data_IF_585296085073
#
_entry.id   IF_585296085073
#
_cell.length_a   1.000
_cell.length_b   1.000
_cell.length_c   1.000
_cell.angle_alpha   90.00
_cell.angle_beta   90.00
_cell.angle_gamma   90.00
#
_symmetry.space_group_name_H-M   'P 1'
#
loop_
_entity.id
_entity.type
_entity.pdbx_description
1 polymer ?
#
# COMPACT_ATOMS: atom_id res chain seq x y z
N UNK A 1 -1.46 -77.02 -26.53
CA UNK A 1 -1.29 -76.81 -25.58
C UNK A 1 -1.03 -74.79 -26.05
N UNK A 2 -1.78 -74.62 -25.16
CA UNK A 2 -2.11 -73.01 -24.57
C UNK A 2 -2.10 -72.14 -25.81
N UNK A 3 -3.68 -71.38 -25.90
CA UNK A 3 -3.95 -70.32 -25.91
C UNK A 3 -3.56 -69.00 -25.50
N UNK A 4 -2.90 -68.28 -25.13
CA UNK A 4 -3.54 -66.57 -25.04
C UNK A 4 -3.06 -65.60 -25.82
N UNK A 5 -4.04 -64.73 -26.39
CA UNK A 5 -4.32 -64.08 -27.07
C UNK A 5 -5.16 -63.00 -26.06
N UNK A 6 -4.30 -62.00 -25.76
CA UNK A 6 -5.01 -61.24 -24.81
C UNK A 6 -5.12 -59.47 -25.18
N UNK A 7 -6.33 -59.12 -25.99
CA UNK A 7 -6.80 -58.20 -26.38
C UNK A 7 -7.19 -56.90 -24.77
N UNK A 8 -6.91 -55.62 -24.66
CA UNK A 8 -7.10 -55.31 -23.61
C UNK A 8 -7.22 -53.50 -23.71
N UNK A 9 -8.37 -53.40 -24.52
CA UNK A 9 -8.47 -52.26 -24.51
C UNK A 9 -9.82 -52.20 -23.50
N UNK A 10 -9.50 -51.17 -22.35
CA UNK A 10 -10.48 -50.59 -21.67
C UNK A 10 -9.73 -50.26 -19.99
N UNK A 11 -10.52 -48.94 -19.56
CA UNK A 11 -10.47 -48.66 -17.97
C UNK A 11 -9.44 -47.23 -17.52
N UNK A 12 -9.03 -46.22 -18.26
CA UNK A 12 -8.48 -45.67 -17.49
C UNK A 12 -9.52 -44.11 -17.10
N UNK A 13 -11.02 -44.42 -16.48
CA UNK A 13 -11.69 -43.00 -15.90
C UNK A 13 -12.25 -43.82 -14.63
N UNK A 14 -11.65 -44.12 -13.42
CA UNK A 14 -11.37 -44.40 -11.94
C UNK A 14 -10.45 -43.70 -11.88
N UNK A 15 -10.44 -42.30 -10.91
CA UNK A 15 -10.02 -42.17 -9.53
C UNK A 15 -10.44 -40.48 -8.71
N UNK A 16 -11.78 -40.98 -8.59
CA UNK A 16 -12.52 -39.85 -7.86
C UNK A 16 -12.56 -40.26 -6.29
N UNK A 17 -11.50 -39.76 -5.52
CA UNK A 17 -11.53 -40.34 -4.09
C UNK A 17 -13.04 -39.43 -3.35
N UNK A 18 -13.99 -40.53 -2.49
CA UNK A 18 -14.63 -39.80 -1.96
C UNK A 18 -14.34 -39.71 -0.65
N UNK A 19 -14.74 -38.74 0.29
CA UNK A 19 -14.12 -38.21 1.62
C UNK A 19 -15.63 -38.34 2.04
N UNK A 20 -16.03 -38.95 3.22
CA UNK A 20 -17.07 -39.62 3.81
C UNK A 20 -18.34 -38.21 4.42
N UNK A 21 -19.37 -38.50 4.62
CA UNK A 21 -20.71 -37.48 4.96
C UNK A 21 -20.82 -37.50 7.04
N UNK A 22 -20.90 -36.58 7.44
CA UNK A 22 -20.47 -36.59 8.67
C UNK A 22 -22.34 -35.24 8.99
N UNK A 23 -23.35 -35.91 9.10
CA UNK A 23 -24.62 -35.00 9.80
C UNK A 23 -24.66 -34.71 11.32
N UNK A 24 -25.02 -33.94 11.75
CA UNK A 24 -25.38 -33.33 13.27
C UNK A 24 -24.88 -32.93 13.99
N UNK A 25 -24.75 -31.73 14.19
CA UNK A 25 -25.58 -31.24 15.47
C UNK A 25 -25.87 -29.79 15.42
N UNK A 26 -27.27 -29.26 15.40
CA UNK A 26 -28.26 -28.70 16.02
C UNK A 26 -27.71 -26.96 16.09
N UNK A 27 -28.93 -26.25 15.47
CA UNK A 27 -30.02 -25.77 16.02
C UNK A 27 -29.39 -24.67 16.83
N UNK A 28 -29.05 -23.25 16.58
CA UNK A 28 -28.84 -21.84 17.81
C UNK A 28 -29.38 -20.85 16.68
N UNK A 29 -31.43 -20.86 16.73
CA UNK A 29 -31.63 -19.73 15.95
C UNK A 29 -31.75 -18.39 16.97
N UNK A 30 -30.99 -17.73 16.62
CA UNK A 30 -31.09 -16.19 17.24
C UNK A 30 -31.74 -14.79 16.62
N UNK A 31 -33.20 -15.13 16.66
CA UNK A 31 -34.17 -13.88 15.99
C UNK A 31 -33.02 -12.33 16.09
N UNK A 32 -33.06 -11.54 15.24
CA UNK A 32 -32.47 -10.17 14.99
C UNK A 32 -33.78 -9.59 15.51
N UNK A 33 -33.57 -8.76 16.84
CA UNK A 33 -34.16 -7.84 17.24
C UNK A 33 -34.15 -6.23 16.55
N UNK A 34 -35.13 -5.81 16.07
CA UNK A 34 -35.31 -4.95 15.20
C UNK A 34 -35.05 -3.54 16.27
N UNK A 35 -34.30 -2.79 15.97
CA UNK A 35 -34.08 -1.55 16.30
C UNK A 35 -34.42 -0.97 14.98
N UNK A 36 -35.23 0.21 14.83
CA UNK A 36 -35.71 1.05 14.28
C UNK A 36 -34.69 2.22 14.23
N UNK A 37 -33.34 2.28 13.31
CA UNK A 37 -33.15 3.51 13.57
C UNK A 37 -33.63 4.58 12.16
N UNK A 38 -33.95 5.56 13.14
CA UNK A 38 -34.61 7.11 12.15
C UNK A 38 -33.80 7.26 10.97
N UNK A 39 -34.58 7.29 10.16
CA UNK A 39 -34.49 7.55 8.66
C UNK A 39 -33.96 9.44 8.80
N UNK A 40 -32.30 9.89 8.88
CA UNK A 40 -31.74 11.13 8.46
C UNK A 40 -31.96 10.99 6.21
N UNK A 41 -32.76 11.32 6.12
CA UNK A 41 -32.69 11.73 4.61
C UNK A 41 -31.77 12.56 4.01
N UNK A 42 -30.55 12.85 4.04
CA UNK A 42 -29.58 13.32 3.38
C UNK A 42 -29.56 13.56 2.33
N UNK A 43 -30.18 14.28 1.83
CA UNK A 43 -30.16 14.38 -0.13
C UNK A 43 -29.16 15.11 -0.53
N UNK A 44 -28.19 13.99 -1.21
CA UNK A 44 -27.14 14.32 -2.08
C UNK A 44 -27.68 14.71 -3.09
N UNK A 45 -26.89 15.97 -4.17
CA UNK A 45 -27.08 15.67 -5.20
C UNK A 45 -26.05 14.93 -6.16
N UNK A 46 -26.87 14.61 -7.37
CA UNK A 46 -26.46 13.45 -8.57
C UNK A 46 -25.20 14.41 -9.00
N UNK A 47 -23.92 14.04 -8.58
CA UNK A 47 -22.51 14.96 -9.64
C UNK A 47 -22.53 13.70 -10.79
N UNK A 48 -23.37 14.20 -12.13
CA UNK A 48 -22.46 13.81 -13.22
C UNK A 48 -22.74 15.23 -13.35
N UNK A 49 -22.49 16.03 -14.50
CA UNK A 49 -21.39 15.18 -15.99
C UNK A 49 -20.17 16.43 -16.42
N UNK A 50 -19.21 15.70 -17.50
CA UNK A 50 -17.97 16.20 -18.11
C UNK A 50 -16.55 17.08 -17.11
N UNK A 51 -15.55 16.13 -17.07
CA UNK A 51 -14.31 16.09 -17.38
C UNK A 51 -13.78 16.95 -18.28
N UNK A 52 -14.64 16.59 -19.36
CA UNK A 52 -14.03 16.58 -21.10
C UNK A 52 -14.09 18.53 -21.06
N UNK A 53 -15.55 18.96 -20.45
CA UNK A 53 -16.26 20.10 -20.61
C UNK A 53 -15.55 21.46 -19.15
N UNK A 54 -15.29 20.92 -18.48
CA UNK A 54 -14.54 22.04 -17.45
C UNK A 54 -12.63 22.46 -18.55
N UNK A 55 -11.95 21.66 -18.80
CA UNK A 55 -10.77 22.56 -19.49
C UNK A 55 -11.02 23.00 -21.19
N UNK A 56 -11.99 23.11 -21.63
CA UNK A 56 -13.35 23.25 -22.26
C UNK A 56 -13.75 25.05 -21.75
N UNK A 57 -14.18 24.86 -20.46
CA UNK A 57 -14.29 26.12 -19.99
C UNK A 57 -13.71 26.91 -19.38
N UNK A 58 -12.61 26.30 -18.89
CA UNK A 58 -11.01 26.93 -18.91
C UNK A 58 -10.80 27.90 -19.79
N UNK A 59 -10.42 27.23 -20.98
CA UNK A 59 -10.31 27.26 -22.35
C UNK A 59 -11.05 28.76 -22.62
N UNK A 60 -12.24 28.50 -23.07
CA UNK A 60 -13.59 29.82 -23.41
C UNK A 60 -13.15 30.55 -22.15
N UNK A 61 -13.08 30.77 -20.75
CA UNK A 61 -13.24 31.60 -20.13
C UNK A 61 -11.88 32.05 -20.08
N UNK A 62 -10.94 32.20 -20.99
CA UNK A 62 -9.46 33.36 -21.38
C UNK A 62 -9.59 33.50 -22.64
N UNK A 63 -10.78 32.81 -23.53
CA UNK A 63 -11.23 33.61 -24.99
C UNK A 63 -12.27 34.73 -25.19
N UNK A 64 -13.14 35.17 -24.17
CA UNK A 64 -14.43 36.27 -23.90
C UNK A 64 -13.50 37.24 -23.52
N UNK A 65 -12.54 37.75 -24.37
CA UNK A 65 -11.93 39.79 -23.66
C UNK A 65 -12.31 40.09 -25.17
N UNK A 66 -13.33 40.93 -24.98
CA UNK A 66 -13.77 41.86 -26.29
C UNK A 66 -13.04 42.87 -26.43
N UNK A 67 -12.32 43.39 -27.39
CA UNK A 67 -11.47 44.10 -28.00
C UNK A 67 -11.14 45.55 -28.08
N UNK A 68 -10.98 45.91 -26.81
CA UNK A 68 -10.90 47.25 -25.81
C UNK A 68 -9.60 48.15 -25.58
N UNK A 69 -8.95 49.35 -26.26
CA UNK A 69 -8.02 49.65 -26.29
C UNK A 69 -6.69 48.88 -25.79
N UNK A 70 -5.56 48.94 -26.73
CA UNK A 70 -4.21 48.20 -26.93
C UNK A 70 -3.14 48.97 -25.89
N UNK A 71 -3.55 47.93 -24.25
CA UNK A 71 -2.64 48.53 -23.58
C UNK A 71 -1.29 47.09 -23.68
N UNK A 72 -0.22 47.48 -24.08
CA UNK A 72 0.61 46.77 -24.60
C UNK A 72 1.17 45.59 -23.42
N UNK A 73 0.19 45.15 -22.87
CA UNK A 73 0.44 43.89 -21.79
C UNK A 73 1.49 43.11 -21.99
N UNK A 74 2.43 43.07 -21.71
CA UNK A 74 3.67 42.04 -22.20
C UNK A 74 3.34 40.27 -22.15
N UNK A 75 3.01 39.79 -23.30
CA UNK A 75 2.91 38.32 -23.20
C UNK A 75 2.54 37.42 -21.65
N UNK A 76 1.71 37.16 -21.26
CA UNK A 76 2.06 36.39 -20.46
C UNK A 76 2.27 34.94 -20.82
N UNK A 77 3.67 34.94 -20.43
CA UNK A 77 4.18 33.83 -20.95
C UNK A 77 3.40 32.66 -20.02
N UNK A 78 2.40 31.40 -20.99
CA UNK A 78 1.88 30.41 -19.92
C UNK A 78 3.52 30.13 -19.46
N UNK A 79 3.32 29.48 -17.81
CA UNK A 79 4.40 29.22 -17.34
C UNK A 79 4.33 27.46 -17.88
N UNK A 80 5.52 27.14 -18.70
CA UNK A 80 6.25 25.82 -18.71
C UNK A 80 5.48 24.75 -17.70
N UNK A 81 4.67 23.76 -18.05
CA UNK A 81 4.10 22.67 -17.31
C UNK A 81 5.74 22.29 -16.94
N UNK A 82 6.01 21.24 -15.94
CA UNK A 82 6.63 20.30 -15.38
C UNK A 82 6.71 18.87 -15.57
N UNK A 83 6.72 18.29 -16.56
CA UNK A 83 6.80 16.80 -16.50
C UNK A 83 7.10 16.22 -15.61
N UNK A 84 6.23 15.18 -15.00
CA UNK A 84 6.79 14.10 -13.95
C UNK A 84 7.52 13.45 -14.94
N UNK A 85 8.07 12.18 -14.74
CA UNK A 85 9.31 11.37 -14.72
C UNK A 85 8.29 10.05 -15.93
N UNK A 86 7.51 9.54 -15.40
CA UNK A 86 6.24 8.75 -16.33
C UNK A 86 4.85 9.31 -15.55
N UNK A 87 4.10 8.79 -16.67
CA UNK A 87 2.43 8.56 -16.33
C UNK A 87 1.95 8.22 -15.21
N UNK A 88 0.92 8.70 -14.46
CA UNK A 88 0.54 8.31 -13.26
C UNK A 88 -1.38 8.51 -13.63
N UNK A 89 -1.83 7.28 -13.18
CA UNK A 89 -3.66 6.97 -12.67
C UNK A 89 -3.44 7.03 -11.66
N UNK A 90 -4.67 8.27 -11.20
CA UNK A 90 -5.51 8.03 -9.42
C UNK A 90 -6.79 7.53 -9.46
N UNK A 91 -6.31 6.25 -8.98
CA UNK A 91 -7.65 5.47 -8.56
C UNK A 91 -8.78 5.77 -7.09
N UNK A 92 -9.56 5.72 -7.23
CA UNK A 92 -11.02 5.84 -6.18
C UNK A 92 -11.35 4.59 -5.58
N UNK A 93 -11.57 3.72 -4.77
CA UNK A 93 -12.30 2.53 -4.29
C UNK A 93 -13.36 3.15 -3.39
N UNK A 94 -14.62 3.23 -3.94
CA UNK A 94 -16.14 3.24 -3.08
C UNK A 94 -15.91 2.36 -1.73
N UNK A 95 -16.09 2.63 -0.15
CA UNK A 95 -16.13 1.64 0.62
C UNK A 95 -17.81 1.03 0.51
N UNK A 96 -18.29 0.52 -0.55
CA UNK A 96 -19.26 -0.35 -0.82
C UNK A 96 -19.33 -2.18 -0.36
N UNK A 97 -19.98 -2.26 0.66
CA UNK A 97 -19.80 -3.80 0.94
C UNK A 97 -21.18 -4.80 0.17
N UNK A 98 -21.90 -4.13 -0.80
CA UNK A 98 -23.07 -4.61 -1.36
C UNK A 98 -22.20 -4.83 -2.93
N UNK A 99 -21.08 -4.55 -3.22
CA UNK A 99 -20.86 -4.83 -4.73
C UNK A 99 -19.53 -5.26 -4.82
N UNK A 100 -19.68 -5.94 -6.03
CA UNK A 100 -17.72 -6.98 -6.02
C UNK A 100 -16.80 -5.39 -6.33
N UNK A 101 -15.88 -6.21 -5.79
CA UNK A 101 -14.53 -4.68 -5.23
C UNK A 101 -14.33 -4.29 -7.07
N UNK A 102 -14.16 -4.91 -7.89
CA UNK A 102 -14.16 -4.40 -8.96
C UNK A 102 -14.73 -3.17 -9.69
N UNK A 103 -16.22 -3.49 -9.00
CA UNK A 103 -17.21 -2.41 -9.11
C UNK A 103 -17.22 -1.09 -8.85
N UNK A 104 -16.44 -1.13 -7.81
CA UNK A 104 -16.14 0.19 -6.37
C UNK A 104 -14.89 0.54 -7.19
N UNK A 105 -14.32 -0.26 -7.65
CA UNK A 105 -12.96 0.95 -8.77
C UNK A 105 -12.96 1.49 -9.21
N UNK A 106 -13.04 3.21 -9.45
CA UNK A 106 -12.71 3.97 -10.39
C UNK A 106 -11.51 4.66 -10.42
N UNK A 107 -11.19 5.14 -11.99
CA UNK A 107 -10.19 5.75 -12.46
C UNK A 107 -10.92 7.14 -12.29
N UNK A 108 -10.35 8.06 -11.29
CA UNK A 108 -10.75 9.30 -11.43
C UNK A 108 -10.28 10.19 -12.46
N UNK A 109 -8.60 10.11 -12.58
CA UNK A 109 -7.69 10.82 -13.49
C UNK A 109 -6.54 9.94 -13.69
N UNK A 110 -5.78 10.87 -15.32
CA UNK A 110 -4.19 10.39 -15.37
C UNK A 110 -3.57 11.24 -15.39
N UNK A 111 -2.58 11.27 -15.58
CA UNK A 111 -1.83 12.52 -15.12
C UNK A 111 -0.32 12.52 -15.56
N UNK A 112 0.69 13.57 -16.54
CA UNK A 112 1.97 13.52 -16.34
C UNK A 112 2.60 14.65 -16.59
N UNK A 113 2.16 15.49 -15.41
CA UNK A 113 2.75 16.82 -15.06
C UNK A 113 2.26 17.49 -14.00
N UNK A 114 3.05 18.05 -13.28
CA UNK A 114 2.98 18.30 -11.17
C UNK A 114 1.93 19.63 -11.53
N UNK A 115 1.38 20.31 -12.72
CA UNK A 115 0.04 21.14 -11.95
C UNK A 115 -0.76 20.78 -12.07
N UNK A 116 -1.31 19.49 -13.38
CA UNK A 116 -2.45 18.42 -12.62
C UNK A 116 -2.35 17.82 -12.24
N UNK A 117 -1.31 17.16 -11.36
CA UNK A 117 -1.30 16.23 -10.05
C UNK A 117 -1.91 17.43 -9.03
N UNK A 118 -1.18 18.76 -8.51
CA UNK A 118 -1.84 19.79 -7.58
C UNK A 118 -3.69 20.27 -7.61
N UNK A 119 -4.06 20.25 -9.55
CA UNK A 119 -5.02 20.58 -9.48
C UNK A 119 -6.08 19.52 -9.17
N UNK A 120 -5.77 18.11 -9.05
CA UNK A 120 -6.77 16.95 -8.99
C UNK A 120 -6.62 16.67 -7.51
N UNK A 121 -5.26 17.13 -6.50
CA UNK A 121 -4.74 16.72 -4.93
C UNK A 121 -6.26 17.91 -4.64
N UNK A 122 -5.73 19.14 -4.90
CA UNK A 122 -6.70 20.69 -4.24
C UNK A 122 -7.81 20.14 -4.51
N UNK A 123 -8.65 19.51 -5.64
CA UNK A 123 -10.04 19.09 -5.57
C UNK A 123 -10.64 18.33 -4.82
N UNK A 124 -10.09 17.24 -5.12
CA UNK A 124 -10.15 15.78 -4.36
C UNK A 124 -10.58 15.83 -2.60
N UNK A 125 -11.46 15.17 -1.91
CA UNK A 125 -11.56 14.87 -0.86
C UNK A 125 -10.46 14.39 -0.16
N UNK A 126 -10.06 15.30 0.76
CA UNK A 126 -8.67 14.26 1.75
C UNK A 126 -9.16 13.30 1.84
N UNK A 127 -7.92 12.38 2.21
CA UNK A 127 -7.91 10.90 2.99
C UNK A 127 -8.45 10.92 4.01
N UNK A 128 -8.45 11.64 4.94
CA UNK A 128 -9.28 11.56 6.32
C UNK A 128 -10.43 12.03 6.47
N UNK A 129 -11.02 12.69 5.20
CA UNK A 129 -12.58 12.53 4.76
C UNK A 129 -13.44 12.11 4.29
N UNK A 130 -12.13 10.85 3.35
CA UNK A 130 -13.26 9.52 3.00
C UNK A 130 -14.38 8.93 3.85
N UNK A 131 -15.11 8.33 3.46
CA UNK A 131 -16.01 7.12 4.35
C UNK A 131 -14.94 5.79 4.34
N UNK A 132 -15.24 5.42 5.58
CA UNK A 132 -14.73 4.41 5.82
C UNK A 132 -14.96 3.10 5.19
N UNK A 133 -13.82 1.99 4.38
CA UNK A 133 -13.76 1.21 3.60
C UNK A 133 -13.49 2.09 2.56
N UNK A 134 -12.97 3.36 2.19
CA UNK A 134 -12.81 4.07 0.89
C UNK A 134 -11.44 4.00 0.56
N UNK A 135 -10.65 3.72 -0.29
CA UNK A 135 -9.30 4.10 -0.58
C UNK A 135 -9.27 4.93 -1.59
N UNK A 136 -7.91 5.57 -2.23
CA UNK A 136 -7.38 5.98 -3.05
C UNK A 136 -5.87 5.43 -3.65
N UNK A 137 -5.87 5.23 -4.49
CA UNK A 137 -4.56 4.76 -5.47
C UNK A 137 -3.91 5.57 -6.43
N UNK A 138 -2.81 5.52 -6.46
CA UNK A 138 -1.88 6.17 -7.38
C UNK A 138 -0.80 5.57 -7.85
N UNK A 139 -0.96 4.69 -9.10
CA UNK A 139 -0.03 4.10 -9.95
C UNK A 139 0.22 4.08 -11.31
N UNK A 140 1.60 4.06 -11.65
CA UNK A 140 2.08 4.08 -12.97
C UNK A 140 0.91 3.86 -13.77
N UNK A 141 0.97 4.15 -14.72
CA UNK A 141 -0.19 4.28 -16.13
C UNK A 141 0.11 2.72 -16.54
N UNK A 142 -1.21 2.01 -16.73
CA UNK A 142 -1.37 0.81 -17.56
C UNK A 142 -1.20 -0.32 -16.03
N UNK A 143 -0.73 0.23 -14.94
CA UNK A 143 -0.88 -1.01 -13.86
C UNK A 143 -1.51 -0.59 -13.37
N UNK A 144 -2.53 -2.10 -13.43
CA UNK A 144 -4.07 -2.07 -11.96
C UNK A 144 -3.96 -1.81 -10.85
N UNK A 145 -4.57 -1.05 -9.79
CA UNK A 145 -3.93 -0.95 -8.37
C UNK A 145 -4.60 -2.31 -7.58
N UNK A 146 -4.09 -3.80 -8.50
CA UNK A 146 -4.52 -5.46 -7.86
C UNK A 146 -3.64 -5.86 -8.02
N UNK A 147 -3.62 -6.99 -6.52
CA UNK A 147 -2.49 -7.84 -7.24
C UNK A 147 -2.40 -8.76 -8.03
N UNK A 148 -3.66 -9.37 -8.43
CA UNK A 148 -3.50 -9.82 -9.65
C UNK A 148 -2.66 -9.38 -11.20
N UNK A 149 -2.99 -7.83 -11.26
CA UNK A 149 -2.26 -7.33 -12.35
C UNK A 149 -0.66 -7.72 -12.58
N UNK A 150 -0.22 -8.59 -13.66
CA UNK A 150 1.20 -8.59 -13.91
C UNK A 150 2.26 -7.93 -13.75
N UNK A 151 2.21 -6.43 -13.11
CA UNK A 151 3.09 -5.94 -12.54
C UNK A 151 3.35 -5.84 -10.85
N UNK A 152 2.32 -6.11 -10.50
CA UNK A 152 2.04 -6.14 -8.70
C UNK A 152 2.43 -8.07 -8.45
N UNK A 153 2.03 -9.04 -9.40
CA UNK A 153 1.60 -10.21 -9.05
C UNK A 153 2.88 -10.73 -8.08
N UNK A 154 4.03 -10.44 -8.57
CA UNK A 154 5.40 -10.87 -7.93
C UNK A 154 5.79 -9.88 -6.85
N UNK A 155 5.30 -8.49 -6.74
CA UNK A 155 5.60 -8.09 -6.03
C UNK A 155 5.17 -7.92 -4.26
N UNK A 156 5.18 -7.07 -3.68
CA UNK A 156 4.38 -6.78 -2.16
C UNK A 156 4.68 -5.03 -2.46
N UNK A 157 4.58 -4.63 -0.49
CA UNK A 157 4.38 -3.73 -0.50
C UNK A 157 4.55 -3.18 1.29
N UNK A 158 5.02 -1.62 1.23
CA UNK A 158 5.46 -1.52 2.13
C UNK A 158 4.71 -1.01 3.27
N UNK A 159 4.39 -1.35 4.65
CA UNK A 159 3.15 -0.90 4.90
C UNK A 159 3.11 -0.02 6.26
N UNK A 160 2.80 1.04 6.44
CA UNK A 160 2.62 1.97 7.47
C UNK A 160 1.19 2.14 7.99
N UNK A 161 0.77 1.25 9.23
CA UNK A 161 -0.40 1.43 10.23
C UNK A 161 -0.43 2.81 10.45
N UNK A 162 -1.40 3.22 10.75
CA UNK A 162 -1.83 4.31 11.54
C UNK A 162 -2.99 4.10 12.66
N UNK A 163 -2.21 4.31 13.54
CA UNK A 163 -3.62 4.66 15.01
C UNK A 163 -4.42 5.81 15.05
N UNK A 164 -5.52 5.76 15.25
CA UNK A 164 -6.30 6.86 15.13
C UNK A 164 -5.68 7.54 16.67
N UNK A 165 -5.28 7.64 17.18
CA UNK A 165 -4.75 7.97 18.64
C UNK A 165 -3.84 9.11 17.93
N UNK A 166 -2.99 8.68 17.06
CA UNK A 166 -2.07 9.60 16.27
C UNK A 166 -2.90 11.02 15.43
N UNK A 167 -3.95 11.35 15.72
CA UNK A 167 -4.96 12.34 14.99
C UNK A 167 -5.23 12.10 13.98
N UNK A 168 -6.16 12.41 13.75
CA UNK A 168 -6.88 12.40 11.79
C UNK A 168 -6.47 12.78 10.77
N UNK A 169 -5.59 13.76 11.17
CA UNK A 169 -4.73 14.43 9.83
C UNK A 169 -3.52 13.60 9.72
N UNK A 170 -2.99 13.03 10.32
CA UNK A 170 -1.60 12.26 10.26
C UNK A 170 -1.42 11.45 9.00
N UNK A 171 -3.03 10.82 8.61
CA UNK A 171 -2.88 10.26 7.30
C UNK A 171 -3.00 11.04 6.46
N UNK A 172 -3.25 12.24 6.33
CA UNK A 172 -3.15 13.07 5.17
C UNK A 172 -1.75 13.85 5.07
N UNK A 173 -0.90 13.81 5.83
CA UNK A 173 0.55 13.96 6.07
C UNK A 173 1.07 12.88 5.52
N UNK A 174 1.15 11.56 5.88
CA UNK A 174 1.88 10.42 4.99
C UNK A 174 1.33 10.56 3.77
N UNK A 175 0.03 10.75 4.00
CA UNK A 175 -0.25 10.73 2.01
C UNK A 175 0.50 11.32 1.06
N UNK A 176 0.71 12.58 1.17
CA UNK A 176 0.73 14.13 1.02
C UNK A 176 2.51 13.41 0.62
N UNK A 177 3.47 13.17 1.74
CA UNK A 177 4.63 12.96 1.76
C UNK A 177 5.14 11.67 1.02
N UNK A 178 3.95 10.82 0.71
CA UNK A 178 4.36 10.04 0.09
C UNK A 178 4.27 9.72 -1.30
N UNK A 179 3.69 10.55 -2.38
CA UNK A 179 2.80 11.25 -3.40
C UNK A 179 4.36 11.71 -3.77
N UNK A 180 4.74 13.19 -3.33
CA UNK A 180 5.53 13.80 -3.52
C UNK A 180 7.48 13.04 -3.54
N UNK A 181 7.38 12.14 -2.78
CA UNK A 181 8.17 11.31 -2.58
C UNK A 181 8.28 10.37 -3.91
N UNK A 182 7.32 9.58 -4.67
CA UNK A 182 6.75 8.74 -5.30
C UNK A 182 6.96 9.67 -6.85
N UNK A 183 6.01 11.07 -7.30
CA UNK A 183 6.24 11.55 -8.02
C UNK A 183 7.36 11.87 -8.54
N UNK A 184 8.37 12.85 -7.31
CA UNK A 184 9.41 13.53 -7.62
C UNK A 184 10.77 11.98 -7.70
N UNK A 185 10.37 11.08 -7.75
CA UNK A 185 11.40 9.57 -8.22
C UNK A 185 12.65 9.95 -6.54
N UNK A 186 12.17 10.20 -5.81
CA UNK A 186 12.86 10.67 -4.62
C UNK A 186 13.33 9.16 -3.87
N UNK A 187 13.43 7.97 -5.24
CA UNK A 187 13.88 6.37 -4.18
C UNK A 187 15.58 6.05 -4.93
N UNK A 188 15.60 7.13 -5.36
CA UNK A 188 17.39 7.07 -5.89
C UNK A 188 17.06 6.40 -7.32
N UNK A 189 17.91 5.32 -7.77
CA UNK A 189 17.96 4.38 -9.06
C UNK A 189 16.93 3.32 -8.50
N UNK A 190 15.89 3.60 -7.52
CA UNK A 190 15.13 2.31 -7.52
C UNK A 190 13.34 2.57 -8.00
N UNK A 191 13.28 3.99 -8.33
CA UNK A 191 12.17 4.35 -9.01
C UNK A 191 11.47 3.43 -9.49
N UNK A 192 12.34 2.38 -10.58
CA UNK A 192 11.98 1.68 -11.28
C UNK A 192 11.30 0.39 -10.92
N UNK A 193 11.25 -0.16 -9.31
CA UNK A 193 10.66 -0.99 -9.09
C UNK A 193 9.52 -0.24 -8.35
N UNK A 194 9.15 0.49 -8.15
CA UNK A 194 7.79 1.07 -7.70
C UNK A 194 6.90 1.26 -8.31
N UNK A 195 5.14 0.33 -7.75
CA UNK A 195 3.85 0.48 -8.88
C UNK A 195 3.45 1.50 -8.59
N UNK A 196 3.03 1.84 -7.99
CA UNK A 196 2.42 2.55 -7.02
C UNK A 196 2.10 2.84 -5.30
N UNK A 197 1.21 3.61 -5.08
CA UNK A 197 0.79 4.08 -3.53
C UNK A 197 -0.70 3.94 -3.32
N UNK A 198 -1.01 3.29 -1.94
CA UNK A 198 -2.40 3.25 -1.54
C UNK A 198 -2.35 3.98 -0.34
N UNK A 199 -3.75 4.38 0.11
CA UNK A 199 -4.09 5.21 1.61
C UNK A 199 -5.13 4.40 1.75
N UNK A 200 -5.81 3.89 2.70
CA UNK A 200 -6.78 2.59 2.98
C UNK A 200 -7.25 3.77 4.35
N UNK A 201 -8.56 3.73 4.07
CA UNK A 201 -9.36 4.60 5.42
C UNK A 201 -10.38 3.92 5.71
N UNK A 202 -10.11 3.51 7.52
CA UNK A 202 -10.72 2.15 8.50
C UNK A 202 -11.03 2.68 9.09
N UNK A 203 -11.99 2.25 10.20
CA UNK A 203 -12.27 2.34 11.42
C UNK A 203 -10.96 1.90 12.34
N UNK A 204 -10.74 0.80 12.09
CA UNK A 204 -9.62 0.53 13.29
C UNK A 204 -8.00 1.38 13.12
N UNK A 205 -8.45 1.69 11.71
CA UNK A 205 -6.83 2.86 11.97
C UNK A 205 -6.28 2.36 10.23
N UNK A 206 -6.15 3.66 9.78
CA UNK A 206 -5.36 3.50 8.63
C UNK A 206 -4.33 2.84 7.95
N UNK A 207 -4.11 2.88 6.94
CA UNK A 207 -3.33 2.18 6.33
C UNK A 207 -2.37 3.10 5.15
N UNK A 208 -1.33 3.61 5.19
CA UNK A 208 -0.24 4.19 4.09
C UNK A 208 0.67 3.14 3.28
N UNK A 209 0.76 2.49 1.83
CA UNK A 209 1.37 2.06 1.08
C UNK A 209 1.92 2.11 0.20
N UNK A 210 3.40 1.77 -0.41
CA UNK A 210 3.84 1.76 -1.43
C UNK A 210 3.98 0.09 -2.25
N UNK A 211 3.65 0.36 -2.95
CA UNK A 211 4.04 -1.22 -3.31
C UNK A 211 5.07 -1.00 -4.54
N UNK A 212 5.94 -2.18 -4.57
CA UNK A 212 6.58 -2.47 -5.26
C UNK A 212 6.70 -3.55 -6.29
N UNK A 213 7.16 -4.13 -8.02
CA UNK A 213 6.83 -4.47 -9.14
C UNK A 213 7.56 -6.54 -8.76
N UNK A 214 8.44 -6.34 -7.08
CA UNK A 214 9.35 -7.50 -7.36
C UNK A 214 9.85 -7.70 -5.84
N UNK A 215 9.18 -9.01 -5.08
CA UNK A 215 9.26 -9.10 -3.97
C UNK A 215 10.83 -9.79 -3.62
N UNK A 216 11.39 -10.26 -4.52
CA UNK A 216 12.61 -11.03 -4.60
C UNK A 216 13.82 -9.86 -4.52
N UNK A 217 13.87 -9.17 -4.54
CA UNK A 217 14.85 -7.90 -3.97
C UNK A 217 14.77 -7.33 -3.14
N UNK A 218 15.18 -8.46 -2.17
CA UNK A 218 15.39 -7.62 -0.24
C UNK A 218 16.29 -6.71 -0.25
N UNK A 219 17.22 -6.65 -0.96
CA UNK A 219 18.54 -5.52 -0.79
C UNK A 219 17.89 -4.12 -1.08
N UNK A 220 16.77 -3.82 -2.16
CA UNK A 220 16.25 -3.08 -2.88
C UNK A 220 15.11 -2.93 -2.34
N UNK A 221 14.43 -3.34 -2.22
CA UNK A 221 13.00 -3.18 -1.33
C UNK A 221 13.12 -2.84 0.56
N UNK A 222 14.33 -2.97 0.83
CA UNK A 222 15.03 -2.21 2.16
C UNK A 222 15.35 -1.03 1.89
N UNK A 223 16.21 -1.05 0.98
CA UNK A 223 16.64 0.49 0.79
C UNK A 223 15.47 1.42 0.19
N UNK A 224 14.52 0.69 -0.41
CA UNK A 224 12.77 1.96 -0.47
C UNK A 224 12.35 1.55 0.58
N UNK A 225 12.37 0.52 1.68
CA UNK A 225 11.59 0.81 2.76
C UNK A 225 12.35 1.98 4.08
N UNK A 226 13.66 2.25 4.40
CA UNK A 226 14.41 3.01 4.49
C UNK A 226 14.45 4.70 4.10
N UNK A 227 13.90 4.90 2.98
CA UNK A 227 14.20 6.26 2.38
C UNK A 227 12.34 6.11 2.13
N UNK A 228 11.33 5.19 2.27
CA UNK A 228 10.08 5.41 3.21
C UNK A 228 9.85 6.43 3.90
N UNK A 229 10.57 5.59 5.25
CA UNK A 229 10.47 5.76 6.54
C UNK A 229 10.92 7.34 7.00
N UNK A 230 12.30 7.30 5.87
CA UNK A 230 13.03 8.63 6.32
C UNK A 230 12.02 9.91 5.87
N UNK A 231 11.50 10.02 4.65
CA UNK A 231 10.52 11.00 3.82
C UNK A 231 9.55 11.09 4.55
N UNK A 232 8.35 10.35 4.69
CA UNK A 232 7.58 10.55 5.96
C UNK A 232 7.64 10.71 7.53
N UNK A 233 8.81 10.61 7.95
CA UNK A 233 9.51 11.31 9.39
C UNK A 233 8.87 10.30 10.47
N UNK A 234 8.87 8.97 9.69
CA UNK A 234 8.22 8.12 11.08
C UNK A 234 9.23 7.73 12.29
N UNK A 235 8.91 7.80 13.09
CA UNK A 235 10.02 7.83 14.10
C UNK A 235 10.90 6.61 14.13
N UNK A 236 12.00 6.23 14.81
CA UNK A 236 12.44 5.37 15.31
C UNK A 236 11.95 4.53 16.20
N UNK A 237 10.82 5.19 17.00
CA UNK A 237 9.50 4.21 18.07
C UNK A 237 9.33 3.38 16.92
N UNK A 238 9.07 3.23 15.59
CA UNK A 238 8.11 2.92 15.39
C UNK A 238 8.41 1.87 14.21
N UNK A 239 7.00 0.64 13.62
CA UNK A 239 8.10 -0.40 13.40
C UNK A 239 7.36 -0.56 11.64
N UNK A 240 7.71 0.04 10.79
CA UNK A 240 6.99 -0.80 9.07
C UNK A 240 7.63 -1.79 8.62
N UNK A 241 6.74 -2.59 7.81
CA UNK A 241 6.54 -3.72 7.46
C UNK A 241 6.45 -4.05 5.93
N UNK A 242 7.11 -4.99 5.41
CA UNK A 242 7.11 -5.36 3.77
C UNK A 242 6.52 -6.53 3.82
N UNK A 243 5.30 -6.72 3.17
CA UNK A 243 4.05 -7.56 2.83
C UNK A 243 4.19 -8.00 1.52
N UNK A 244 4.46 -9.57 1.00
CA UNK A 244 3.86 -10.02 0.04
C UNK A 244 2.85 -10.05 -0.51
N UNK A 245 2.53 -9.83 -2.36
CA UNK A 245 0.61 -9.73 -2.11
C UNK A 245 0.57 -11.13 -2.10
N UNK A 246 1.24 -12.20 -2.86
CA UNK A 246 0.66 -13.12 -2.63
C UNK A 246 0.09 -13.85 -1.41
N UNK A 247 1.02 -13.93 -0.51
CA UNK A 247 1.22 -13.91 1.27
C UNK A 247 -0.21 -13.68 2.09
N UNK A 248 -0.13 -11.64 1.30
CA UNK A 248 -1.34 -11.33 2.06
C UNK A 248 -3.26 -12.10 1.45
N UNK A 249 -2.94 -12.37 0.14
CA UNK A 249 -4.37 -12.70 -0.05
C UNK A 249 -4.51 -13.85 0.07
N UNK A 250 -3.93 -14.70 0.38
CA UNK A 250 -3.85 -16.28 0.90
C UNK A 250 -4.51 -16.42 2.18
N UNK A 251 -4.51 -14.76 2.91
CA UNK A 251 -4.81 -14.97 4.62
C UNK A 251 -5.76 -15.47 4.80
N UNK A 252 -5.98 -16.22 6.22
CA UNK A 252 -7.35 -16.68 6.43
C UNK A 252 -7.43 -15.95 8.06
N UNK A 253 -6.27 -15.35 8.77
CA UNK A 253 -6.33 -14.57 9.94
C UNK A 253 -6.21 -13.13 9.94
N UNK A 254 -5.93 -12.66 11.20
CA UNK A 254 -5.68 -11.35 11.45
C UNK A 254 -4.28 -10.76 10.98
N UNK A 255 -3.14 -11.46 10.98
CA UNK A 255 -1.88 -10.95 10.37
C UNK A 255 -1.19 -11.54 9.35
N UNK A 256 -0.54 -10.64 8.72
CA UNK A 256 0.51 -11.38 7.74
C UNK A 256 2.09 -10.98 8.00
N UNK A 257 2.19 -12.40 7.99
CA UNK A 257 4.16 -12.34 8.47
C UNK A 257 4.80 -11.62 7.21
N UNK A 258 5.68 -10.28 7.83
CA UNK A 258 6.48 -9.90 7.57
C UNK A 258 7.25 -10.13 6.90
N UNK A 259 7.86 -10.16 5.64
CA UNK A 259 8.66 -10.46 4.96
C UNK A 259 9.78 -9.71 5.50
N UNK A 260 10.12 -8.52 5.21
CA UNK A 260 10.76 -7.97 5.58
C UNK A 260 10.74 -6.48 6.85
N UNK A 261 11.11 -6.14 7.69
CA UNK A 261 10.78 -5.62 9.03
C UNK A 261 11.82 -4.35 9.40
N UNK A 262 11.47 -3.12 8.97
CA UNK A 262 12.87 -2.17 9.56
C UNK A 262 12.24 -1.67 11.04
N UNK A 263 12.66 -2.40 12.28
CA UNK A 263 12.68 -2.60 13.38
C UNK A 263 12.77 -1.12 14.19
N UNK A 264 11.81 -0.87 15.10
CA UNK A 264 12.17 -0.03 15.98
C UNK A 264 13.41 -0.11 17.19
N UNK A 265 14.44 1.34 16.89
CA UNK A 265 15.51 0.94 17.46
C UNK A 265 15.45 1.45 18.76
N UNK A 266 14.30 1.64 19.43
CA UNK A 266 14.48 2.19 21.07
C UNK A 266 14.52 0.78 21.47
N UNK A 267 14.31 -0.43 21.41
CA UNK A 267 14.66 -1.36 22.35
C UNK A 267 15.87 -2.36 22.40
N UNK A 268 16.85 -1.74 21.33
CA UNK A 268 18.60 -2.33 21.65
C UNK A 268 19.32 -1.84 22.51
N UNK A 269 18.73 -1.04 23.55
CA UNK A 269 19.82 -0.11 24.40
C UNK A 269 19.50 -0.60 25.77
N UNK A 270 18.80 -1.21 25.91
CA UNK A 270 18.29 -2.56 27.24
C UNK A 270 18.58 -4.27 27.28
N UNK A 271 19.79 -4.17 26.02
CA UNK A 271 19.81 -5.81 25.97
C UNK A 271 21.56 -6.17 25.80
N UNK A 272 22.07 -5.87 26.49
CA UNK A 272 23.63 -6.38 26.24
C UNK A 272 24.51 -5.86 26.72
N UNK A 273 25.08 -4.90 28.18
CA UNK A 273 26.42 -4.33 28.43
C UNK A 273 26.97 -5.91 29.42
N UNK A 274 27.04 -6.92 28.32
CA UNK A 274 27.94 -7.96 29.18
C UNK A 274 29.20 -7.46 29.33
N UNK A 275 29.41 -6.79 30.51
CA UNK A 275 30.99 -6.67 29.95
C UNK A 275 31.35 -8.11 30.87
N UNK A 276 32.59 -8.00 29.40
CA UNK A 276 33.78 -9.56 29.78
C UNK A 276 34.76 -9.30 30.56
N UNK A 277 34.39 -9.42 31.72
CA UNK A 277 35.72 -10.03 32.54
C UNK A 277 36.46 -10.50 32.10
N UNK A 278 37.48 -10.16 32.17
CA UNK A 278 39.09 -10.48 31.70
C UNK A 278 39.53 -11.26 33.00
N UNK A 279 39.41 -11.97 32.94
CA UNK A 279 40.06 -12.88 34.17
C UNK A 279 41.61 -13.16 33.96
N UNK A 280 42.32 -12.18 34.14
CA UNK A 280 43.73 -12.06 34.34
C UNK A 280 44.04 -13.08 35.48
N UNK A 281 44.47 -14.50 35.22
CA UNK A 281 44.82 -15.33 35.79
C UNK A 281 46.97 -14.87 35.79
N UNK A 282 47.36 -14.52 36.90
CA UNK A 282 48.60 -14.46 36.45
C UNK A 282 48.71 -16.00 37.39
N UNK A 283 49.65 -16.47 37.21
CA UNK A 283 50.63 -17.77 38.02
C UNK A 283 51.25 -17.54 39.00
N UNK A 284 50.77 -17.69 40.36
CA UNK A 284 51.36 -17.69 41.80
C UNK A 284 53.19 -18.41 41.34
N UNK A 285 54.61 -17.74 41.29
CA UNK A 285 55.42 -18.60 41.50
C UNK A 285 55.35 -18.87 43.27
N UNK A 286 55.26 -19.98 43.41
CA UNK A 286 55.52 -20.78 44.82
C UNK A 286 57.22 -20.99 45.01
N UNK A 287 57.60 -20.52 46.29
CA UNK A 287 59.24 -20.18 46.73
C UNK A 287 59.74 -21.81 46.72
N UNK A 288 60.84 -22.10 46.19
CA UNK A 288 61.75 -22.98 45.84
C UNK A 288 62.42 -23.55 47.36
N UNK A 289 62.21 -24.75 47.94
CA UNK A 289 62.62 -25.43 49.16
C UNK A 289 64.17 -26.41 48.47
N UNK A 290 65.23 -25.84 48.14
CA UNK A 290 66.21 -26.32 48.17
C UNK A 290 66.53 -26.83 48.98
N UNK A 291 66.70 -28.25 49.51
CA UNK A 291 67.61 -28.98 50.39
C UNK A 291 69.15 -29.39 49.73
N UNK A 292 70.19 -29.34 50.44
CA UNK A 292 71.65 -29.31 50.32
C UNK A 292 72.28 -29.15 51.74
N UNK A 293 72.35 -30.58 52.25
CA UNK A 293 73.81 -30.70 53.55
C UNK A 293 73.07 -30.29 54.75
#
# INVERSE_FOLDING_TARGET
MDQSSNNYEEDLSKNLLKFPDNEASKENKRTPELVAEDKLEATQPSMQPETGDLLKQIENKYSEQEPGSAINLPAVEMPALHPLHCRWSWWFLKGDRSKDWEDCLKTVASFDKIEEFWSLYNFVVPASGLSFGSDYYIFKEGIKPMWEDARNINGGRWLVALEKSKGKDKVDEYWLDLLMAMLGEQFDELGDLISGAVVNIRQKGDKVALWTRDSTQDDANMKIGQILKAKLGIPDSETIRYEIHKDSAARTGSSVKPHLVIPSTINNMNGTARTRKFSNNLPTIGPNNQKSE
#
